data_IF_782079019906
#
_entry.id   IF_782079019906
#
_cell.length_a   1.000
_cell.length_b   1.000
_cell.length_c   1.000
_cell.angle_alpha   90.00
_cell.angle_beta   90.00
_cell.angle_gamma   90.00
#
_symmetry.space_group_name_H-M   'P 1'
#
loop_
_entity.id
_entity.type
_entity.pdbx_description
1 polymer ?
#
# COMPACT_ATOMS: atom_id res chain seq x y z
N UNK A 1 78.81 -30.38 -18.15
CA UNK A 1 78.37 -30.20 -16.61
C UNK A 1 76.90 -30.43 -16.17
N UNK A 2 76.45 -31.31 -16.11
CA UNK A 2 74.88 -32.15 -15.88
C UNK A 2 74.38 -31.12 -14.51
N UNK A 3 73.72 -30.47 -14.75
CA UNK A 3 72.53 -29.59 -13.42
C UNK A 3 71.15 -30.71 -13.53
N UNK A 4 70.92 -31.22 -12.51
CA UNK A 4 69.62 -31.99 -11.98
C UNK A 4 68.60 -31.50 -11.75
N UNK A 5 67.66 -31.48 -12.98
CA UNK A 5 66.19 -31.42 -12.12
C UNK A 5 66.02 -31.83 -10.77
N UNK A 6 65.51 -31.24 -9.97
CA UNK A 6 64.85 -31.29 -8.57
C UNK A 6 63.58 -30.44 -8.53
N UNK A 7 62.49 -30.86 -8.89
CA UNK A 7 61.01 -30.21 -8.49
C UNK A 7 60.16 -31.28 -7.93
N UNK A 8 60.11 -32.26 -7.01
CA UNK A 8 59.57 -32.72 -6.36
C UNK A 8 58.40 -32.25 -5.93
N UNK A 9 57.86 -32.09 -7.06
CA UNK A 9 55.87 -31.29 -5.95
C UNK A 9 55.37 -32.71 -5.75
N UNK A 10 55.26 -32.42 -4.34
CA UNK A 10 54.29 -33.56 -3.33
C UNK A 10 52.93 -33.61 -3.97
N UNK A 11 52.39 -34.35 -4.26
CA UNK A 11 51.25 -34.70 -4.47
C UNK A 11 50.60 -35.24 -3.10
N UNK A 12 50.32 -34.39 -2.59
CA UNK A 12 49.28 -34.59 -1.12
C UNK A 12 48.39 -35.58 -1.41
N UNK A 13 48.09 -36.88 -0.80
CA UNK A 13 47.25 -37.85 -0.97
C UNK A 13 46.27 -37.48 -0.34
N UNK A 14 45.14 -36.57 -1.52
CA UNK A 14 43.46 -36.41 -0.35
C UNK A 14 42.80 -37.97 0.44
N UNK A 15 43.27 -37.79 1.08
CA UNK A 15 42.77 -39.21 2.13
C UNK A 15 40.72 -38.34 2.26
N UNK A 16 39.84 -38.93 1.95
CA UNK A 16 38.57 -38.31 1.59
C UNK A 16 37.93 -38.55 3.33
N UNK A 17 38.10 -37.52 3.45
CA UNK A 17 37.93 -37.81 5.03
C UNK A 17 36.00 -36.88 5.49
N UNK A 18 35.48 -38.01 5.90
CA UNK A 18 33.72 -37.56 6.05
C UNK A 18 33.55 -36.48 6.33
N UNK A 19 34.59 -35.71 7.55
CA UNK A 19 33.85 -34.46 7.38
C UNK A 19 34.15 -33.34 6.89
N UNK A 20 35.38 -33.18 5.82
CA UNK A 20 35.80 -32.41 4.97
C UNK A 20 34.42 -32.52 3.52
N UNK A 21 33.68 -33.60 3.59
CA UNK A 21 32.56 -33.72 2.38
C UNK A 21 31.63 -32.83 3.12
N UNK A 22 31.60 -33.35 4.66
CA UNK A 22 30.02 -32.42 4.98
C UNK A 22 30.74 -31.66 4.64
N UNK A 23 31.11 -30.90 5.26
CA UNK A 23 31.99 -29.24 5.10
C UNK A 23 31.77 -28.79 3.38
N UNK A 24 32.38 -29.54 2.13
CA UNK A 24 31.75 -29.27 1.24
C UNK A 24 30.56 -28.93 0.97
N UNK A 25 30.06 -29.86 1.16
CA UNK A 25 27.93 -30.00 1.53
C UNK A 25 27.66 -28.45 1.39
N UNK A 26 27.71 -28.42 2.80
CA UNK A 26 27.64 -27.25 3.40
C UNK A 26 27.88 -25.76 2.75
N UNK A 27 29.27 -25.82 2.34
CA UNK A 27 29.48 -24.41 1.59
C UNK A 27 28.88 -24.70 0.34
N UNK A 28 28.94 -25.45 -0.43
CA UNK A 28 28.03 -25.63 -1.65
C UNK A 28 26.42 -25.19 -1.28
N UNK A 29 25.84 -25.66 -0.37
CA UNK A 29 24.31 -24.96 0.32
C UNK A 29 24.19 -23.79 0.08
N UNK A 30 25.16 -23.13 0.72
CA UNK A 30 25.34 -21.72 1.23
C UNK A 30 25.69 -20.68 0.39
N UNK A 31 26.27 -21.46 -0.86
CA UNK A 31 26.88 -20.68 -2.17
C UNK A 31 28.39 -19.95 -1.11
N UNK A 32 29.16 -20.53 -0.51
CA UNK A 32 30.11 -20.03 0.42
C UNK A 32 30.97 -19.86 -0.86
N UNK A 33 32.03 -19.35 -1.22
CA UNK A 33 32.94 -19.34 -1.95
C UNK A 33 34.68 -19.88 -0.66
N UNK A 34 33.87 -21.08 -0.69
CA UNK A 34 35.23 -21.60 -0.11
C UNK A 34 36.50 -22.35 -1.24
N UNK A 35 37.63 -21.55 -1.15
CA UNK A 35 38.68 -23.00 -2.21
C UNK A 35 38.27 -24.81 -1.46
N UNK A 36 37.74 -25.65 -3.06
CA UNK A 36 37.84 -26.75 -2.79
C UNK A 36 38.14 -27.20 -3.78
N UNK A 37 39.13 -29.01 -3.28
CA UNK A 37 39.26 -29.53 -4.21
C UNK A 37 38.44 -30.41 -5.27
N UNK A 38 38.79 -30.21 -6.39
CA UNK A 38 37.51 -31.28 -7.14
C UNK A 38 37.49 -32.49 -7.36
N UNK A 39 36.23 -33.48 -7.25
CA UNK A 39 36.66 -34.82 -6.74
C UNK A 39 37.09 -34.89 -8.22
N UNK A 40 38.13 -36.48 -8.13
CA UNK A 40 38.65 -36.72 -9.59
C UNK A 40 37.69 -37.86 -10.31
N UNK A 41 36.97 -38.22 -9.63
CA UNK A 41 36.24 -39.21 -10.19
C UNK A 41 35.21 -38.91 -11.04
N UNK A 42 34.89 -39.79 -12.07
CA UNK A 42 33.91 -39.13 -12.94
C UNK A 42 32.14 -39.24 -12.31
N UNK A 43 31.76 -40.10 -11.82
CA UNK A 43 30.82 -40.29 -10.73
C UNK A 43 30.59 -39.15 -9.72
N UNK A 44 31.50 -39.13 -8.82
CA UNK A 44 31.29 -37.92 -8.15
C UNK A 44 31.10 -36.49 -8.43
N UNK A 45 31.77 -36.31 -9.70
CA UNK A 45 31.80 -34.97 -10.83
C UNK A 45 29.96 -34.48 -10.44
N UNK A 46 29.74 -35.65 -11.61
CA UNK A 46 27.99 -35.88 -11.78
C UNK A 46 27.20 -35.42 -10.62
N UNK A 47 27.63 -36.00 -9.41
CA UNK A 47 26.61 -35.64 -7.96
C UNK A 47 27.01 -34.69 -7.29
N UNK A 48 27.65 -34.17 -7.81
CA UNK A 48 28.47 -32.95 -7.27
C UNK A 48 27.37 -31.56 -8.30
N UNK A 49 27.49 -31.60 -9.62
CA UNK A 49 27.02 -31.05 -10.09
C UNK A 49 25.00 -31.16 -9.57
N UNK A 50 24.79 -32.52 -9.40
CA UNK A 50 22.82 -32.56 -9.24
C UNK A 50 23.03 -31.71 -7.66
N UNK A 51 23.98 -32.24 -6.79
CA UNK A 51 23.89 -31.30 -6.08
C UNK A 51 24.13 -29.97 -6.05
N UNK A 52 25.07 -28.79 -6.78
CA UNK A 52 24.92 -27.74 -6.80
C UNK A 52 23.60 -27.12 -8.05
N UNK A 53 23.05 -28.20 -8.59
CA UNK A 53 21.96 -27.63 -8.75
C UNK A 53 20.70 -27.39 -7.90
N UNK A 54 20.72 -28.34 -7.28
CA UNK A 54 19.85 -28.40 -5.98
C UNK A 54 19.78 -27.53 -5.18
N UNK A 55 21.25 -27.13 -4.70
CA UNK A 55 21.31 -26.16 -3.55
C UNK A 55 21.04 -24.83 -3.94
N UNK A 56 21.39 -24.57 -5.23
CA UNK A 56 21.34 -23.28 -6.17
C UNK A 56 19.28 -23.28 -6.41
N UNK A 57 18.59 -23.94 -6.99
CA UNK A 57 17.04 -24.02 -6.56
C UNK A 57 16.87 -23.79 -5.29
N UNK A 58 17.11 -24.85 -4.62
CA UNK A 58 16.56 -24.40 -2.83
C UNK A 58 16.75 -23.17 -2.34
N UNK A 59 18.20 -22.13 -2.63
CA UNK A 59 18.49 -20.97 -2.38
C UNK A 59 17.67 -20.20 -3.23
N UNK A 60 17.45 -20.21 -4.19
CA UNK A 60 16.21 -19.71 -4.99
C UNK A 60 14.87 -19.40 -4.75
N UNK A 61 14.16 -20.67 -4.23
CA UNK A 61 13.03 -20.41 -3.63
C UNK A 61 12.73 -20.36 -2.44
N UNK A 62 13.82 -20.42 -1.51
CA UNK A 62 13.97 -19.38 0.12
C UNK A 62 13.61 -18.11 -0.33
N UNK A 63 15.04 -17.65 -0.95
CA UNK A 63 14.64 -16.35 -1.31
C UNK A 63 13.34 -15.90 -2.28
N UNK A 64 12.71 -16.41 -2.59
CA UNK A 64 11.54 -15.72 -3.59
C UNK A 64 10.62 -15.88 -2.56
N UNK A 65 10.61 -16.92 -1.36
CA UNK A 65 9.65 -17.32 -0.17
C UNK A 65 9.92 -15.81 0.65
N UNK A 66 11.12 -15.69 1.01
CA UNK A 66 11.61 -14.75 1.52
C UNK A 66 10.77 -13.18 1.35
N UNK A 67 11.52 -13.02 0.25
CA UNK A 67 10.88 -11.59 -0.98
C UNK A 67 9.23 -12.09 -0.51
N UNK A 68 8.61 -12.58 -0.80
CA UNK A 68 7.44 -12.60 -0.92
C UNK A 68 6.81 -12.08 0.41
N UNK A 69 7.24 -12.79 0.99
CA UNK A 69 6.35 -12.38 2.37
C UNK A 69 7.46 -10.42 3.21
N UNK A 70 8.36 -10.61 2.47
CA UNK A 70 8.86 -8.77 2.55
C UNK A 70 7.98 -8.01 2.37
N UNK A 71 7.69 -8.42 1.01
CA UNK A 71 6.92 -7.30 0.29
C UNK A 71 5.42 -7.15 1.24
N UNK A 72 5.43 -6.14 2.12
CA UNK A 72 4.34 -5.69 3.02
C UNK A 72 3.12 -5.17 1.29
N UNK A 73 2.12 -6.05 2.17
CA UNK A 73 0.95 -5.96 1.56
C UNK A 73 -0.16 -4.83 2.45
N UNK A 74 -0.04 -3.43 1.64
CA UNK A 74 -0.56 -2.39 2.27
C UNK A 74 -1.95 -2.67 2.15
N UNK A 75 -2.34 -3.68 3.58
CA UNK A 75 -4.40 -4.31 3.18
C UNK A 75 -4.93 -2.74 3.13
N UNK A 76 -5.68 -2.15 2.44
CA UNK A 76 -6.33 -1.21 2.55
C UNK A 76 -7.61 -1.73 1.90
N UNK A 77 -8.87 -0.80 2.46
CA UNK A 77 -10.15 -2.08 2.10
C UNK A 77 -10.54 -1.12 1.35
N UNK A 78 -10.65 -1.71 0.17
CA UNK A 78 -11.47 -0.90 -1.16
C UNK A 78 -12.47 -0.93 -1.36
N UNK A 79 -13.35 0.25 -1.01
CA UNK A 79 -14.37 0.14 -0.68
C UNK A 79 -15.49 0.82 -2.67
N UNK A 80 -15.87 0.20 -3.17
CA UNK A 80 -16.80 0.95 -4.55
C UNK A 80 -17.37 2.01 -3.94
N UNK A 81 -17.98 2.65 -3.01
CA UNK A 81 -18.86 3.87 -2.44
C UNK A 81 -18.77 3.28 -1.22
N UNK A 82 -20.51 4.30 -1.07
CA UNK A 82 -21.29 3.95 0.24
C UNK A 82 -22.39 3.19 -0.15
N UNK A 83 -22.46 2.69 -1.05
CA UNK A 83 -23.64 1.70 -1.49
C UNK A 83 -23.01 -0.06 -1.01
N UNK A 84 -21.35 -0.03 -0.52
CA UNK A 84 -20.94 -1.40 -0.29
C UNK A 84 -21.99 -2.04 1.01
N UNK A 85 -22.06 -3.31 0.40
CA UNK A 85 -23.14 -4.32 1.46
C UNK A 85 -22.04 -4.31 3.38
N UNK A 86 -20.93 -3.50 2.89
CA UNK A 86 -19.65 -3.94 4.31
C UNK A 86 -20.86 -2.56 4.87
N UNK A 87 -20.77 -1.70 4.28
CA UNK A 87 -21.42 -0.58 5.34
C UNK A 87 -22.82 -0.14 5.34
N UNK A 88 -23.79 -0.70 4.35
CA UNK A 88 -25.02 -0.82 4.09
C UNK A 88 -25.51 -2.07 5.10
N UNK A 89 -24.99 -2.97 5.34
CA UNK A 89 -25.16 -3.95 6.51
C UNK A 89 -23.87 -4.27 7.24
N UNK A 90 -23.58 -3.30 8.52
CA UNK A 90 -22.66 -3.61 9.38
C UNK A 90 -22.28 -4.28 10.43
N UNK A 91 -23.43 -5.57 10.13
CA UNK A 91 -23.36 -6.90 11.00
C UNK A 91 -22.92 -8.19 9.72
N UNK A 92 -23.20 -7.60 8.92
CA UNK A 92 -23.22 -9.23 8.11
C UNK A 92 -21.66 -9.54 7.89
N UNK A 93 -20.44 -8.87 8.48
CA UNK A 93 -19.09 -9.29 8.23
C UNK A 93 -18.46 -9.16 9.79
N UNK A 94 -17.03 -9.82 9.44
CA UNK A 94 -16.59 -10.17 11.19
C UNK A 94 -15.13 -9.96 10.67
N UNK A 95 -14.24 -8.84 11.67
CA UNK A 95 -15.04 -8.08 12.85
C UNK A 95 -16.11 -7.34 11.70
N UNK A 96 -16.71 -6.42 12.90
CA UNK A 96 -17.78 -5.51 12.72
C UNK A 96 -16.52 -4.07 11.91
N UNK A 97 -17.06 -3.75 10.91
CA UNK A 97 -16.47 -2.24 10.45
C UNK A 97 -17.02 -0.94 10.99
N UNK A 98 -16.09 -0.32 11.96
CA UNK A 98 -16.67 0.53 12.73
C UNK A 98 -16.12 2.02 12.02
N UNK A 99 -17.21 3.11 11.59
CA UNK A 99 -17.53 4.34 10.88
C UNK A 99 -18.02 4.92 11.54
N UNK A 100 -18.09 6.09 10.78
CA UNK A 100 -18.37 7.61 11.62
C UNK A 100 -18.45 8.48 10.97
N UNK A 101 -19.42 9.55 11.35
CA UNK A 101 -19.76 11.08 10.68
C UNK A 101 -19.73 11.66 11.91
N UNK A 102 -19.83 13.23 11.88
CA UNK A 102 -20.36 14.03 12.58
C UNK A 102 -21.26 14.67 12.41
N UNK A 103 -22.33 14.14 13.50
CA UNK A 103 -23.85 14.59 14.12
C UNK A 103 -24.13 15.85 13.59
N UNK A 104 -26.09 16.37 13.08
CA UNK A 104 -25.63 17.47 12.48
C UNK A 104 -25.07 17.46 11.45
N UNK A 105 -24.69 16.92 10.74
CA UNK A 105 -24.15 17.54 9.36
C UNK A 105 -24.59 17.44 7.99
N UNK A 106 -24.35 17.95 6.99
CA UNK A 106 -24.97 17.55 5.67
C UNK A 106 -24.50 15.79 5.43
N UNK A 107 -24.17 15.01 5.70
CA UNK A 107 -23.42 14.35 5.33
C UNK A 107 -23.96 13.24 6.31
N UNK A 108 -24.20 13.77 7.73
CA UNK A 108 -25.54 13.17 8.68
C UNK A 108 -26.89 12.77 8.15
N UNK A 109 -27.05 13.65 7.86
CA UNK A 109 -28.85 14.22 7.74
C UNK A 109 -29.15 13.10 6.45
N UNK A 110 -28.10 13.06 5.46
CA UNK A 110 -28.35 12.59 3.95
C UNK A 110 -28.04 10.90 4.52
N UNK A 111 -27.12 10.48 5.07
CA UNK A 111 -26.86 8.87 5.71
C UNK A 111 -28.69 8.56 6.37
N UNK A 112 -29.16 9.49 7.13
CA UNK A 112 -29.82 9.15 7.57
C UNK A 112 -31.37 8.89 6.67
N UNK A 113 -31.44 10.39 5.91
CA UNK A 113 -32.16 9.33 4.53
C UNK A 113 -32.66 8.72 3.79
N UNK A 114 -31.14 8.18 3.40
CA UNK A 114 -31.04 7.40 2.30
C UNK A 114 -30.80 5.78 2.90
N UNK A 115 -30.11 5.91 4.09
CA UNK A 115 -29.00 4.74 4.38
C UNK A 115 -29.51 4.44 6.59
N UNK A 116 -31.22 4.56 6.64
CA UNK A 116 -31.44 4.10 7.94
C UNK A 116 -30.17 3.76 8.98
N UNK A 117 -30.10 2.23 8.51
CA UNK A 117 -29.67 0.88 8.70
C UNK A 117 -27.90 1.65 9.53
N UNK A 118 -27.95 2.16 8.25
CA UNK A 118 -25.97 2.77 8.49
C UNK A 118 -25.93 3.74 9.10
N UNK A 119 -27.29 4.49 9.53
CA UNK A 119 -26.86 5.11 10.41
C UNK A 119 -27.22 5.57 11.82
N UNK A 120 -27.83 3.93 11.97
CA UNK A 120 -28.50 3.88 13.29
C UNK A 120 -27.07 3.23 13.94
N UNK A 121 -26.06 2.49 12.88
CA UNK A 121 -25.24 1.66 13.39
C UNK A 121 -23.59 3.00 13.49
N UNK A 122 -24.15 3.50 12.89
CA UNK A 122 -22.60 4.66 12.92
C UNK A 122 -22.77 6.04 14.28
N UNK A 123 -24.30 6.17 14.80
CA UNK A 123 -24.76 7.22 15.51
C UNK A 123 -23.82 6.36 16.84
N UNK A 124 -23.69 5.62 17.13
CA UNK A 124 -22.33 4.98 18.62
C UNK A 124 -20.97 5.55 17.82
N UNK A 125 -20.70 5.66 16.84
CA UNK A 125 -19.12 5.77 16.57
C UNK A 125 -18.91 7.34 16.06
N UNK A 126 -19.59 8.43 15.71
CA UNK A 126 -20.11 9.32 15.29
C UNK A 126 -19.05 10.61 16.13
N UNK A 127 -18.24 11.31 15.17
CA UNK A 127 -17.01 12.15 16.36
C UNK A 127 -17.40 13.48 16.13
N UNK A 128 -17.27 14.36 17.02
CA UNK A 128 -17.63 15.99 17.34
C UNK A 128 -17.01 16.67 16.55
N UNK A 129 -15.83 16.82 15.95
CA UNK A 129 -14.87 17.45 14.90
C UNK A 129 -14.25 16.63 13.65
N UNK A 130 -14.05 16.84 12.71
CA UNK A 130 -13.31 16.53 11.59
C UNK A 130 -12.21 16.20 12.20
N UNK A 131 -11.04 16.85 12.52
CA UNK A 131 -9.67 16.34 13.31
C UNK A 131 -9.84 15.33 14.25
N UNK A 132 -10.95 15.19 15.08
CA UNK A 132 -11.01 14.06 15.98
C UNK A 132 -11.56 13.17 15.08
N UNK A 133 -12.15 13.05 13.97
CA UNK A 133 -12.59 11.65 13.31
C UNK A 133 -11.61 11.42 12.37
N UNK A 134 -10.58 11.96 12.27
CA UNK A 134 -8.94 11.76 11.58
C UNK A 134 -8.22 11.26 12.07
N UNK A 135 -7.96 11.43 13.94
CA UNK A 135 -7.27 10.86 14.94
C UNK A 135 -7.42 9.72 15.24
N UNK A 136 -9.02 9.73 14.69
CA UNK A 136 -9.42 8.21 15.73
C UNK A 136 -9.43 7.39 14.24
N UNK A 137 -9.13 7.37 12.92
CA UNK A 137 -9.05 6.74 12.07
C UNK A 137 -7.36 6.25 12.05
N UNK A 138 -6.81 7.47 12.39
CA UNK A 138 -4.95 6.66 12.55
C UNK A 138 -4.91 6.23 13.61
N UNK A 139 -5.42 6.38 14.65
CA UNK A 139 -5.53 5.40 16.12
C UNK A 139 -5.99 3.69 15.68
N UNK A 140 -6.44 3.84 14.82
CA UNK A 140 -7.36 2.19 14.68
C UNK A 140 -8.50 2.24 15.55
N UNK A 141 -8.93 3.50 16.15
CA UNK A 141 -10.17 3.73 16.97
C UNK A 141 -12.10 3.89 15.98
N UNK A 142 -10.98 4.12 14.70
CA UNK A 142 -12.64 4.08 13.87
C UNK A 142 -11.81 3.19 12.62
N UNK A 143 -12.50 2.60 11.85
CA UNK A 143 -11.63 2.03 10.47
C UNK A 143 -12.15 3.00 9.40
N UNK A 144 -13.32 3.96 9.16
CA UNK A 144 -13.06 4.74 8.34
C UNK A 144 -14.11 5.88 8.61
N UNK A 145 -14.10 7.24 8.05
CA UNK A 145 -14.70 7.54 8.51
C UNK A 145 -15.73 8.95 7.07
N UNK A 146 -16.46 8.85 7.80
CA UNK A 146 -17.11 9.60 6.52
C UNK A 146 -17.76 11.39 6.14
N UNK A 147 -17.15 11.83 5.20
CA UNK A 147 -17.30 13.22 5.52
C UNK A 147 -17.48 13.77 3.76
N UNK A 148 -17.38 15.27 3.88
CA UNK A 148 -17.12 15.66 2.52
C UNK A 148 -15.64 15.26 1.93
N UNK A 149 -15.63 15.08 0.50
CA UNK A 149 -14.87 14.65 -0.14
C UNK A 149 -14.16 15.51 -0.16
N UNK A 150 -13.91 16.88 -0.70
CA UNK A 150 -13.09 17.31 -1.10
C UNK A 150 -12.48 17.75 0.08
N UNK A 151 -13.07 18.16 1.84
CA UNK A 151 -12.11 18.57 2.74
C UNK A 151 -10.94 17.29 3.29
N UNK A 152 -11.74 15.47 3.14
CA UNK A 152 -10.99 14.40 3.21
C UNK A 152 -9.73 14.75 2.35
N UNK A 153 -10.09 15.18 1.03
CA UNK A 153 -8.71 15.12 -0.26
C UNK A 153 -7.74 16.08 0.28
N UNK A 154 -8.36 17.01 0.29
CA UNK A 154 -7.06 18.03 0.95
C UNK A 154 -6.25 17.75 2.14
N UNK A 155 -7.21 17.55 3.31
CA UNK A 155 -6.58 16.86 4.68
C UNK A 155 -5.28 15.96 4.12
N UNK A 156 -6.26 14.52 3.35
CA UNK A 156 -5.26 13.41 3.55
C UNK A 156 -3.87 13.82 2.27
N UNK A 157 -3.91 14.85 1.50
CA UNK A 157 -2.72 15.58 0.69
C UNK A 157 -2.06 16.41 1.77
N UNK A 158 -2.35 16.80 2.66
CA UNK A 158 -1.53 17.79 3.54
C UNK A 158 -0.96 16.90 5.11
N UNK A 159 -1.57 15.23 4.89
CA UNK A 159 -0.64 15.08 6.11
C UNK A 159 0.62 14.47 5.58
N UNK A 160 2.10 14.38 6.51
CA UNK A 160 2.82 14.06 6.38
C UNK A 160 3.16 12.55 6.18
N UNK A 161 2.76 12.06 7.09
CA UNK A 161 3.10 10.18 7.07
C UNK A 161 2.21 9.44 5.65
N UNK A 162 1.63 10.08 4.88
CA UNK A 162 0.62 9.54 3.98
C UNK A 162 0.15 8.19 4.44
N UNK A 163 -0.49 8.16 5.51
CA UNK A 163 -1.33 7.03 5.86
C UNK A 163 -2.76 7.27 5.93
N UNK A 164 -2.94 8.25 5.24
CA UNK A 164 -4.54 8.08 4.95
C UNK A 164 -4.94 7.78 3.78
N UNK A 165 -5.86 7.67 3.00
CA UNK A 165 -6.46 7.68 1.81
C UNK A 165 -7.75 7.69 1.50
N UNK A 166 -8.23 8.43 0.87
CA UNK A 166 -9.77 8.68 0.25
C UNK A 166 -9.44 7.35 -0.56
N UNK A 167 -10.96 6.55 -0.04
CA UNK A 167 -11.29 5.40 -0.67
C UNK A 167 -13.27 5.44 -1.23
N UNK A 168 -12.79 4.78 -2.47
CA UNK A 168 -14.72 4.58 -2.89
C UNK A 168 -15.04 6.00 -3.75
N UNK A 169 -16.22 5.51 -4.98
CA UNK A 169 -16.73 6.73 -5.32
C UNK A 169 -17.58 7.76 -4.74
N UNK A 170 -17.48 9.20 -5.22
CA UNK A 170 -18.54 9.74 -4.95
C UNK A 170 -19.52 10.02 -4.83
N UNK A 171 -20.26 10.10 -3.46
CA UNK A 171 -22.31 9.65 -3.61
C UNK A 171 -22.78 10.49 -3.90
N UNK A 172 -21.98 11.79 -3.77
CA UNK A 172 -22.87 12.63 -4.27
C UNK A 172 -21.75 13.63 -4.89
N UNK A 173 -22.28 14.40 -6.11
CA UNK A 173 -21.18 14.79 -6.96
C UNK A 173 -21.70 16.32 -6.49
N UNK A 174 -22.09 17.22 -5.66
CA UNK A 174 -22.38 18.63 -5.25
C UNK A 174 -21.05 19.23 -5.05
N UNK A 175 -21.30 20.44 -5.55
CA UNK A 175 -20.35 21.21 -5.80
C UNK A 175 -20.84 22.56 -4.71
N UNK A 176 -19.96 23.14 -3.87
CA UNK A 176 -20.06 24.31 -3.34
C UNK A 176 -20.46 25.72 -3.81
N UNK A 177 -21.33 26.55 -3.42
CA UNK A 177 -22.38 27.65 -2.96
C UNK A 177 -21.93 28.83 -2.62
N UNK A 178 -22.23 29.82 -3.42
CA UNK A 178 -22.41 30.48 -2.52
C UNK A 178 -23.80 31.54 -2.47
N UNK A 179 -24.28 31.78 -1.53
CA UNK A 179 -25.64 32.19 -1.34
C UNK A 179 -25.93 33.75 -0.97
N UNK A 180 -27.03 33.81 -2.05
CA UNK A 180 -27.60 35.53 -1.80
C UNK A 180 -28.80 35.60 -1.19
N UNK A 181 -29.60 36.75 -0.62
CA UNK A 181 -30.25 36.89 -0.27
C UNK A 181 -31.66 37.20 -1.65
N UNK A 182 -32.70 36.83 -1.15
CA UNK A 182 -33.72 36.43 -2.49
C UNK A 182 -33.94 37.72 -2.72
N UNK A 183 -34.39 37.44 -4.15
CA UNK A 183 -33.74 38.62 -5.55
C UNK A 183 -32.85 39.63 -5.54
N UNK A 184 -31.48 39.11 -4.99
CA UNK A 184 -30.48 40.15 -5.21
C UNK A 184 -30.18 40.24 -6.19
N UNK A 185 -30.00 41.82 -6.75
CA UNK A 185 -29.11 42.23 -8.29
C UNK A 185 -27.66 41.73 -8.16
N UNK A 186 -26.67 41.57 -7.46
CA UNK A 186 -25.59 40.64 -7.46
C UNK A 186 -25.67 39.23 -8.24
N UNK A 187 -26.22 38.36 -7.75
CA UNK A 187 -26.22 37.07 -8.12
C UNK A 187 -25.82 37.02 -9.88
N UNK A 188 -26.45 37.49 -10.99
CA UNK A 188 -26.39 37.53 -11.86
C UNK A 188 -24.90 38.11 -11.89
N UNK A 189 -24.03 39.48 -11.91
CA UNK A 189 -22.86 40.03 -11.46
C UNK A 189 -21.90 38.98 -11.15
N UNK A 190 -21.86 38.24 -10.17
CA UNK A 190 -21.15 37.42 -9.67
C UNK A 190 -21.47 35.65 -10.33
N UNK A 191 -22.40 35.67 -10.61
CA UNK A 191 -21.86 34.16 -11.64
C UNK A 191 -21.24 34.24 -12.90
N UNK A 192 -21.65 35.79 -13.70
CA UNK A 192 -20.57 35.77 -14.56
C UNK A 192 -19.22 36.61 -14.33
N UNK A 193 -18.63 36.61 -13.81
CA UNK A 193 -17.55 36.94 -13.08
C UNK A 193 -17.21 35.57 -12.52
N UNK A 194 -17.72 34.89 -11.88
CA UNK A 194 -16.95 33.20 -11.45
C UNK A 194 -17.29 32.10 -13.03
N UNK A 195 -17.63 32.82 -14.14
CA UNK A 195 -17.62 31.43 -15.20
C UNK A 195 -16.38 32.30 -16.25
N UNK A 196 -16.25 33.72 -15.90
CA UNK A 196 -14.59 34.27 -16.38
C UNK A 196 -13.42 33.67 -15.51
N UNK A 197 -13.71 33.45 -14.50
CA UNK A 197 -12.88 33.04 -13.48
C UNK A 197 -12.43 31.04 -13.70
N UNK A 198 -13.14 30.82 -14.15
CA UNK A 198 -13.13 29.36 -14.90
C UNK A 198 -13.02 29.49 -16.51
N UNK A 199 -13.38 30.05 -16.96
CA UNK A 199 -12.60 30.02 -18.86
C UNK A 199 -11.22 30.65 -18.35
N UNK A 200 -10.81 31.14 -17.62
CA UNK A 200 -9.42 31.88 -18.05
C UNK A 200 -8.57 30.62 -16.72
N UNK A 201 -9.12 29.89 -16.24
CA UNK A 201 -8.04 28.60 -15.74
C UNK A 201 -7.70 29.16 -14.28
N UNK A 202 -8.05 30.24 -13.72
CA UNK A 202 -7.73 30.68 -12.62
C UNK A 202 -8.29 30.15 -11.03
N UNK A 203 -9.26 29.33 -11.11
CA UNK A 203 -9.83 28.42 -10.48
C UNK A 203 -8.89 27.53 -10.16
N UNK A 204 -8.21 27.00 -11.48
CA UNK A 204 -7.87 26.12 -11.71
C UNK A 204 -6.41 26.07 -10.76
N UNK A 205 -5.62 26.92 -11.02
CA UNK A 205 -4.34 27.44 -10.65
C UNK A 205 -4.80 27.89 -8.89
N UNK A 206 -6.00 28.50 -8.65
CA UNK A 206 -6.08 28.34 -6.66
C UNK A 206 -6.20 27.22 -6.43
N UNK A 207 -6.51 25.91 -7.06
CA UNK A 207 -6.72 24.67 -6.50
C UNK A 207 -5.49 23.96 -6.62
N UNK A 208 -4.94 24.09 -7.26
CA UNK A 208 -3.30 23.55 -7.64
C UNK A 208 -2.69 24.32 -6.32
N UNK A 209 -2.49 25.61 -5.86
CA UNK A 209 -2.13 26.50 -4.98
C UNK A 209 -2.14 26.15 -3.41
N UNK A 210 -3.88 25.50 -3.15
CA UNK A 210 -4.17 25.76 -2.13
C UNK A 210 -4.47 24.21 -1.33
N UNK A 211 -4.78 23.28 -2.62
CA UNK A 211 -5.25 21.64 -2.43
C UNK A 211 -4.83 21.08 -2.45
N UNK A 212 -3.07 21.51 -3.16
CA UNK A 212 -1.96 20.47 -3.89
C UNK A 212 -1.40 20.11 -2.18
N UNK A 213 -0.96 19.13 -1.54
CA UNK A 213 -0.09 18.62 -0.45
C UNK A 213 0.97 17.67 -1.17
N UNK A 214 1.42 17.43 0.15
CA UNK A 214 2.94 16.57 -0.55
C UNK A 214 2.84 15.02 -0.33
N UNK A 215 1.16 14.85 -0.27
CA UNK A 215 0.89 13.74 -0.09
C UNK A 215 0.28 13.59 -2.03
N UNK A 216 0.96 13.25 -3.00
CA UNK A 216 0.22 12.44 -3.90
C UNK A 216 -0.38 11.05 -4.00
N UNK A 217 -1.49 11.08 -3.76
CA UNK A 217 -2.28 9.85 -4.13
C UNK A 217 -2.14 8.87 -5.22
N UNK A 218 -1.51 8.49 -5.32
CA UNK A 218 -1.41 7.62 -6.29
C UNK A 218 -2.68 7.00 -6.62
N UNK A 219 -3.43 7.50 -7.55
CA UNK A 219 -4.58 7.03 -7.87
C UNK A 219 -3.68 5.83 -9.24
N UNK A 220 -3.23 3.76 -8.29
CA UNK A 220 -3.25 3.14 -9.12
C UNK A 220 -4.93 3.47 -9.70
N UNK A 221 -4.25 3.38 -11.01
CA UNK A 221 -5.16 3.13 -12.39
C UNK A 221 -5.26 1.78 -12.13
N UNK A 222 -6.35 0.88 -11.61
CA UNK A 222 -6.72 -0.37 -12.27
C UNK A 222 -6.41 -0.27 -13.84
N UNK A 223 -5.15 -0.37 -14.03
CA UNK A 223 -5.35 -1.00 -15.51
C UNK A 223 -5.55 -2.59 -15.55
N UNK A 224 -6.90 -2.71 -15.97
CA UNK A 224 -7.43 -4.34 -16.18
C UNK A 224 -6.84 -4.62 -17.12
N UNK A 225 -5.67 -5.62 -16.54
CA UNK A 225 -4.95 -6.55 -18.01
C UNK A 225 -6.71 -7.65 -18.48
#
# INVERSE_FOLDING_TARGET
>A
MKLSVQTTGSVMPYRFSLFRTYWLVWAVLFQAAVHVDSPRGFTARAMTNVWAMFAVVFLAIYTANLAAFMITREEFHEFTGLDDHRLCRPYSHKPTFKFGTIPWSHTDSTIMKYFQEMHYYMSQYNKTSVADGIAAVLNGNLNAFIYDGTVLDYLVAQNEDCRLLTVGSWYAMTGYGLAFSRNSKYVEMFNKRLLEFRANGDLERLRRYWMTGTCRQGRQEHKSS
#
